data_IF_628813304865
#
_entry.id   IF_628813304865
#
_cell.length_a   1.000
_cell.length_b   1.000
_cell.length_c   1.000
_cell.angle_alpha   90.00
_cell.angle_beta   90.00
_cell.angle_gamma   90.00
#
_symmetry.space_group_name_H-M   'P 1'
#
loop_
_entity.id
_entity.type
_entity.pdbx_description
1 polymer ?
#
# COMPACT_ATOMS: atom_id res chain seq x y z
N UNK A 1 8.24 -14.55 3.05
CA UNK A 1 9.24 -14.42 3.97
C UNK A 1 9.06 -12.88 3.44
N UNK A 2 9.42 -11.76 4.90
CA UNK A 2 9.67 -10.15 4.44
C UNK A 2 10.66 -9.93 3.92
N UNK A 3 11.15 -8.94 3.19
CA UNK A 3 12.44 -8.58 2.13
C UNK A 3 13.04 -8.13 3.58
N UNK A 4 14.37 -7.61 3.15
CA UNK A 4 15.05 -7.32 4.09
C UNK A 4 15.06 -6.09 4.55
N UNK A 5 15.40 -5.82 5.70
CA UNK A 5 15.27 -4.85 6.54
C UNK A 5 16.10 -3.23 6.06
N UNK A 6 15.42 -2.23 5.70
CA UNK A 6 15.88 -1.27 4.91
C UNK A 6 16.40 0.17 6.26
N UNK A 7 17.48 0.71 5.85
CA UNK A 7 17.44 1.57 6.63
C UNK A 7 17.04 2.92 6.42
N UNK A 8 16.66 3.92 7.09
CA UNK A 8 15.79 5.51 6.58
C UNK A 8 15.98 6.27 5.37
N UNK A 9 17.42 6.04 4.71
CA UNK A 9 18.10 6.49 3.60
C UNK A 9 17.68 5.26 2.80
N UNK A 10 17.86 4.67 2.85
CA UNK A 10 17.55 3.16 1.52
C UNK A 10 16.15 3.08 1.56
N UNK A 11 15.37 3.05 2.58
CA UNK A 11 13.78 3.27 2.26
C UNK A 11 13.36 4.96 1.31
N UNK A 12 13.95 5.69 1.28
CA UNK A 12 13.72 7.29 0.92
C UNK A 12 14.20 6.88 -0.64
N UNK A 13 15.85 5.99 -0.80
CA UNK A 13 15.80 6.18 -2.20
C UNK A 13 15.03 4.57 -2.73
N UNK A 14 14.49 3.36 -2.35
CA UNK A 14 14.37 1.97 -2.82
C UNK A 14 12.65 2.27 -2.69
N UNK A 15 12.28 2.88 -1.57
CA UNK A 15 10.63 3.14 -1.30
C UNK A 15 10.30 4.21 -1.93
N UNK A 16 10.85 5.31 -1.97
CA UNK A 16 10.46 6.68 -2.15
C UNK A 16 10.68 7.13 -3.44
N UNK A 17 11.65 6.36 -4.10
CA UNK A 17 12.41 7.11 -5.83
C UNK A 17 12.89 7.59 -5.59
N UNK A 18 13.47 8.25 -4.31
CA UNK A 18 14.50 8.71 -4.15
C UNK A 18 15.51 8.67 -5.56
N UNK A 19 16.84 9.51 -5.24
CA UNK A 19 18.02 8.95 -5.66
C UNK A 19 19.00 9.82 -4.54
N UNK A 20 20.04 9.17 -4.55
CA UNK A 20 21.48 9.19 -3.82
C UNK A 20 22.13 10.13 -4.25
N UNK A 21 23.29 11.15 -2.98
CA UNK A 21 24.23 11.74 -3.58
C UNK A 21 25.12 11.56 -4.75
N UNK A 22 25.35 11.88 -5.91
CA UNK A 22 26.70 11.47 -6.75
C UNK A 22 27.65 11.46 -6.23
N UNK A 23 28.77 10.48 -6.40
CA UNK A 23 29.68 10.25 -5.84
C UNK A 23 29.88 9.77 -4.51
N UNK A 24 28.90 9.18 -3.67
CA UNK A 24 28.41 8.49 -2.48
C UNK A 24 28.41 7.29 -2.38
N UNK A 25 28.28 6.79 -3.58
CA UNK A 25 28.41 5.43 -3.39
C UNK A 25 29.54 4.44 -3.66
N UNK A 26 29.79 3.52 -2.44
CA UNK A 26 31.51 3.00 -3.22
C UNK A 26 31.33 1.80 -4.51
N UNK A 27 30.52 1.83 -5.13
CA UNK A 27 30.10 0.91 -6.44
C UNK A 27 30.45 1.85 -6.96
N UNK A 28 30.42 3.07 -7.50
CA UNK A 28 30.43 4.20 -8.58
C UNK A 28 31.92 3.83 -9.38
N UNK A 29 33.32 3.41 -8.66
CA UNK A 29 34.74 3.59 -9.20
C UNK A 29 34.52 2.13 -8.81
N UNK A 30 34.20 1.03 -8.43
CA UNK A 30 34.64 -0.28 -7.90
C UNK A 30 35.10 -0.75 -9.09
N UNK A 31 35.90 -1.88 -9.35
CA UNK A 31 36.55 -2.77 -10.60
C UNK A 31 36.26 -4.18 -10.13
N UNK A 32 35.56 -4.57 -8.67
CA UNK A 32 35.16 -5.54 -8.26
C UNK A 32 34.70 -6.61 -8.98
N UNK A 33 35.21 -7.78 -9.48
CA UNK A 33 34.65 -8.74 -10.03
C UNK A 33 33.41 -9.65 -9.18
N UNK A 34 32.15 -9.45 -9.74
CA UNK A 34 31.16 -10.13 -9.14
C UNK A 34 29.76 -9.81 -9.45
N UNK A 35 28.91 -9.91 -8.84
CA UNK A 35 26.90 -9.46 -8.83
C UNK A 35 26.74 -8.64 -8.09
N UNK A 36 26.27 -7.93 -8.54
CA UNK A 36 25.29 -6.48 -7.86
C UNK A 36 23.94 -7.37 -8.28
N UNK A 37 23.48 -7.11 -6.37
CA UNK A 37 22.20 -7.89 -6.39
C UNK A 37 21.32 -6.77 -5.36
N UNK A 38 19.75 -7.15 -5.49
CA UNK A 38 19.07 -5.99 -5.06
C UNK A 38 18.82 -5.56 -3.53
N UNK A 39 19.26 -4.77 -2.86
CA UNK A 39 19.33 -4.55 -1.73
C UNK A 39 18.19 -5.24 -0.88
N UNK A 40 17.24 -5.49 -0.88
CA UNK A 40 15.58 -5.29 -0.57
C UNK A 40 15.52 -7.04 -0.91
N UNK A 41 15.47 -7.34 -1.99
CA UNK A 41 15.58 -9.11 -1.94
C UNK A 41 16.44 -10.12 -2.63
N UNK A 42 17.97 -9.93 -2.56
CA UNK A 42 18.91 -10.67 -3.13
C UNK A 42 18.57 -11.21 -4.50
N UNK A 43 17.87 -10.64 -5.34
CA UNK A 43 17.51 -10.42 -6.90
C UNK A 43 18.99 -10.10 -7.72
N UNK A 44 19.68 -10.92 -8.64
CA UNK A 44 20.39 -10.44 -9.05
C UNK A 44 20.00 -9.74 -10.51
N UNK A 45 20.89 -8.38 -10.20
CA UNK A 45 20.50 -7.56 -11.60
C UNK A 45 21.40 -7.22 -12.17
N UNK A 46 22.82 -7.24 -11.93
CA UNK A 46 23.87 -6.66 -13.10
C UNK A 46 25.13 -7.44 -12.66
N UNK A 47 25.94 -7.86 -13.85
CA UNK A 47 27.19 -8.25 -13.24
C UNK A 47 28.26 -7.71 -13.75
N UNK A 48 29.49 -7.45 -12.80
CA UNK A 48 30.65 -6.63 -13.32
C UNK A 48 31.16 -6.38 -14.68
N UNK A 49 30.85 -7.47 -15.32
CA UNK A 49 31.55 -7.73 -16.94
C UNK A 49 30.51 -6.39 -17.80
N UNK A 50 29.65 -5.60 -17.36
CA UNK A 50 28.68 -4.90 -17.67
C UNK A 50 28.59 -3.41 -17.60
N UNK A 51 29.41 -3.58 -16.27
CA UNK A 51 29.77 -1.97 -15.40
C UNK A 51 31.27 -1.36 -16.53
N UNK A 52 30.95 -0.01 -16.14
CA UNK A 52 31.69 1.19 -16.97
C UNK A 52 31.50 2.23 -16.50
N UNK A 53 32.48 3.21 -16.26
CA UNK A 53 32.53 4.65 -16.18
C UNK A 53 31.86 5.67 -17.35
N UNK A 54 30.30 6.04 -17.12
CA UNK A 54 30.14 7.16 -17.23
C UNK A 54 30.32 8.60 -16.92
N UNK A 55 30.97 8.56 -15.33
CA UNK A 55 31.07 10.10 -15.41
C UNK A 55 29.88 10.64 -14.82
N UNK A 56 29.17 9.89 -14.95
CA UNK A 56 27.97 10.69 -14.15
C UNK A 56 28.01 10.64 -12.57
N UNK A 57 28.36 9.89 -11.86
CA UNK A 57 28.54 10.05 -10.30
C UNK A 57 27.71 8.67 -9.67
N UNK A 58 27.40 8.00 -10.28
CA UNK A 58 27.08 7.26 -9.94
C UNK A 58 26.94 5.85 -10.71
N UNK A 59 27.34 4.27 -10.23
CA UNK A 59 27.21 2.75 -11.00
C UNK A 59 26.58 3.08 -11.96
N UNK A 60 27.15 2.70 -13.35
CA UNK A 60 26.38 2.75 -14.45
C UNK A 60 26.96 1.18 -15.08
N UNK A 61 26.32 0.36 -15.98
CA UNK A 61 26.03 -0.57 -16.32
C UNK A 61 25.65 -0.40 -17.96
N UNK A 62 25.89 -1.11 -18.70
CA UNK A 62 25.08 -0.98 -20.35
C UNK A 62 24.35 -2.03 -20.34
N UNK A 63 24.13 -3.39 -19.92
CA UNK A 63 23.30 -4.28 -19.69
C UNK A 63 22.88 -4.66 -18.26
N UNK A 64 21.11 -5.36 -18.40
CA UNK A 64 21.01 -5.86 -16.69
C UNK A 64 21.20 -7.82 -16.90
N UNK A 65 21.11 -8.02 -16.22
CA UNK A 65 20.48 -9.95 -16.15
C UNK A 65 18.96 -9.86 -16.62
N UNK A 66 18.79 -10.22 -17.71
CA UNK A 66 17.49 -10.97 -18.13
C UNK A 66 16.48 -11.07 -17.27
N UNK A 67 15.22 -10.28 -18.07
CA UNK A 67 14.39 -10.45 -16.32
C UNK A 67 14.47 -9.79 -15.00
N UNK A 68 15.89 -9.24 -14.66
CA UNK A 68 16.01 -8.47 -13.34
C UNK A 68 15.65 -7.16 -13.35
N UNK A 69 15.44 -6.49 -14.30
CA UNK A 69 14.73 -4.97 -14.20
C UNK A 69 13.66 -5.11 -14.90
N UNK A 70 12.41 -4.06 -14.59
CA UNK A 70 11.61 -3.75 -15.24
C UNK A 70 11.95 -2.15 -15.38
N UNK A 71 11.32 -1.68 -16.79
CA UNK A 71 11.75 -0.50 -17.29
C UNK A 71 10.28 0.13 -17.10
N UNK A 72 9.88 1.08 -16.34
CA UNK A 72 8.67 1.93 -15.96
C UNK A 72 8.93 3.28 -16.55
N UNK A 73 7.65 3.82 -17.94
CA UNK A 73 8.41 5.30 -18.22
C UNK A 73 7.50 6.23 -17.11
N UNK A 74 8.55 7.28 -17.00
CA UNK A 74 8.57 8.73 -15.72
C UNK A 74 6.57 9.22 -16.16
N UNK A 75 6.24 9.35 -15.08
CA UNK A 75 4.91 10.48 -15.43
C UNK A 75 5.22 11.55 -16.77
N UNK A 76 6.07 12.46 -16.80
CA UNK A 76 6.54 12.85 -17.57
C UNK A 76 6.71 12.32 -18.92
N UNK A 77 7.18 11.12 -19.39
CA UNK A 77 7.22 9.94 -20.34
C UNK A 77 9.06 10.47 -21.08
N UNK A 78 9.41 11.31 -20.00
CA UNK A 78 10.94 11.82 -20.53
C UNK A 78 12.13 10.78 -20.53
N UNK A 79 12.22 10.39 -19.13
CA UNK A 79 12.90 9.24 -18.79
C UNK A 79 11.89 7.45 -18.16
N UNK A 80 12.66 6.58 -18.18
CA UNK A 80 12.92 5.20 -17.92
C UNK A 80 12.98 5.02 -16.53
N UNK A 81 12.14 4.85 -15.66
CA UNK A 81 12.86 4.33 -14.42
C UNK A 81 12.78 2.97 -14.47
N UNK A 82 14.10 2.39 -13.76
CA UNK A 82 14.23 1.18 -13.87
C UNK A 82 13.86 0.77 -12.15
N UNK A 83 13.36 -0.61 -11.99
CA UNK A 83 12.73 -0.97 -10.94
C UNK A 83 13.03 -2.37 -10.80
N UNK A 84 13.69 -3.03 -9.54
CA UNK A 84 13.92 -4.31 -9.53
C UNK A 84 12.39 -5.44 -10.13
N UNK A 85 12.54 -6.32 -10.72
CA UNK A 85 11.41 -7.17 -11.44
C UNK A 85 10.89 -7.63 -9.93
N UNK A 86 11.66 -8.47 -9.12
CA UNK A 86 11.02 -9.26 -8.22
C UNK A 86 10.27 -8.21 -6.81
N UNK A 87 11.17 -7.20 -6.05
CA UNK A 87 10.41 -6.39 -5.18
C UNK A 87 10.14 -4.98 -5.48
N UNK A 88 10.05 -4.63 -7.39
CA UNK A 88 9.77 -3.92 -7.18
C UNK A 88 10.55 -1.88 -6.86
N UNK A 89 11.46 -2.54 -5.75
CA UNK A 89 12.60 -1.32 -5.76
C UNK A 89 12.83 -0.74 -6.56
N UNK A 90 12.79 0.75 -6.45
CA UNK A 90 13.80 1.68 -7.21
C UNK A 90 15.51 1.34 -7.19
N UNK A 91 15.66 1.52 -8.39
CA UNK A 91 17.15 1.40 -8.80
C UNK A 91 17.50 2.71 -9.57
N UNK A 92 17.20 3.18 -10.26
CA UNK A 92 17.39 4.54 -10.67
C UNK A 92 16.82 4.63 -11.95
N UNK A 93 17.53 5.01 -13.27
CA UNK A 93 16.87 5.85 -14.74
C UNK A 93 17.63 4.84 -15.55
N UNK A 94 17.26 4.01 -16.59
CA UNK A 94 18.17 4.45 -18.23
C UNK A 94 17.80 5.15 -18.98
N UNK A 95 18.88 5.12 -19.94
CA UNK A 95 19.32 6.10 -20.55
C UNK A 95 19.46 5.36 -22.03
N UNK A 96 19.16 5.64 -23.08
CA UNK A 96 19.38 5.03 -24.75
C UNK A 96 19.93 6.30 -26.00
N UNK A 97 20.92 5.63 -26.42
CA UNK A 97 21.24 6.65 -27.44
C UNK A 97 21.93 7.46 -27.04
N UNK A 98 22.97 7.62 -25.94
CA UNK A 98 24.35 8.19 -25.45
C UNK A 98 25.81 7.83 -26.12
N UNK A 99 25.42 6.53 -27.06
CA UNK A 99 26.53 6.18 -27.43
C UNK A 99 27.97 5.66 -26.65
N UNK A 100 27.64 5.73 -25.75
CA UNK A 100 28.61 5.64 -24.50
C UNK A 100 29.26 3.67 -24.51
N UNK A 101 28.66 3.12 -24.89
CA UNK A 101 29.15 1.70 -25.32
C UNK A 101 28.37 1.21 -26.08
N UNK A 102 28.52 0.08 -27.20
CA UNK A 102 28.42 -0.91 -28.14
C UNK A 102 26.90 -0.92 -27.77
N UNK A 103 26.43 -1.63 -27.21
CA UNK A 103 24.56 -1.60 -26.67
C UNK A 103 23.67 -0.46 -26.00
N UNK A 104 24.51 0.95 -26.56
CA UNK A 104 23.90 1.92 -26.75
C UNK A 104 22.86 2.58 -25.43
N UNK A 105 23.08 1.66 -24.15
CA UNK A 105 22.52 2.03 -23.05
C UNK A 105 22.68 2.11 -21.85
N UNK A 106 22.51 2.89 -21.00
CA UNK A 106 23.24 2.90 -19.74
C UNK A 106 22.09 2.77 -18.45
N UNK A 107 22.34 2.36 -17.64
CA UNK A 107 21.56 1.78 -16.46
C UNK A 107 22.09 2.90 -15.51
N UNK A 108 21.74 3.88 -15.25
CA UNK A 108 22.27 4.55 -13.74
C UNK A 108 21.85 4.24 -12.70
N UNK A 109 22.53 3.51 -11.64
CA UNK A 109 22.39 2.98 -10.93
C UNK A 109 22.10 3.67 -9.33
N UNK A 110 21.54 3.85 -8.57
CA UNK A 110 21.94 3.85 -7.41
C UNK A 110 22.44 3.23 -6.33
N UNK A 111 23.70 3.53 -5.76
CA UNK A 111 24.22 1.85 -5.11
C UNK A 111 23.63 1.59 -4.02
N UNK A 112 22.88 2.58 -3.00
CA UNK A 112 22.66 2.15 -2.17
C UNK A 112 21.10 0.96 -2.19
N UNK A 113 20.78 1.18 -3.90
CA UNK A 113 20.32 -0.32 -3.99
C UNK A 113 20.68 -1.94 -4.24
N UNK A 114 21.81 -1.56 -4.45
CA UNK A 114 22.29 -2.71 -4.19
C UNK A 114 23.69 -3.28 -3.11
N UNK A 115 22.97 -4.90 -2.89
CA UNK A 115 24.32 -5.36 -2.56
C UNK A 115 25.45 -5.58 -3.98
N UNK A 116 26.83 -6.01 -3.02
CA UNK A 116 27.48 -6.86 -4.21
C UNK A 116 27.81 -7.95 -3.29
N UNK A 117 27.85 -9.06 -4.60
CA UNK A 117 28.70 -10.18 -4.03
C UNK A 117 29.78 -11.03 -4.58
N UNK A 118 31.00 -10.87 -4.38
CA UNK A 118 32.22 -10.90 -5.16
C UNK A 118 31.96 -12.47 -5.76
N UNK A 119 33.08 -12.70 -7.29
CA UNK A 119 32.70 -13.83 -7.63
C UNK A 119 33.35 -14.50 -7.30
N UNK A 120 32.51 -15.97 -7.58
CA UNK A 120 33.29 -17.60 -6.77
C UNK A 120 32.53 -17.81 -5.01
N UNK A 121 32.06 -16.47 -4.80
CA UNK A 121 30.92 -16.50 -3.64
C UNK A 121 29.57 -16.86 -3.43
N UNK A 122 29.09 -17.78 -3.07
CA UNK A 122 27.90 -18.65 -2.75
C UNK A 122 26.68 -16.86 -3.00
N UNK A 123 25.70 -17.19 -3.98
CA UNK A 123 24.25 -15.78 -3.77
C UNK A 123 23.85 -16.37 -2.33
N UNK A 124 23.24 -15.00 -1.92
CA UNK A 124 22.09 -15.36 -1.02
C UNK A 124 21.26 -15.84 -1.21
N UNK A 125 19.62 -16.29 -0.89
CA UNK A 125 18.52 -16.51 -1.64
C UNK A 125 17.94 -15.62 -2.03
N UNK A 126 17.38 -15.53 -3.05
CA UNK A 126 16.32 -14.52 -3.72
C UNK A 126 15.32 -14.82 -2.75
N UNK A 127 14.75 -14.01 -1.72
CA UNK A 127 13.65 -13.14 -0.68
C UNK A 127 12.23 -13.05 -2.11
N UNK A 128 11.12 -13.65 -2.18
CA UNK A 128 9.82 -13.84 -2.75
C UNK A 128 8.80 -13.48 -2.35
N UNK A 129 8.08 -12.91 -2.20
CA UNK A 129 6.80 -12.78 -1.74
C UNK A 129 5.93 -13.46 -2.42
N UNK A 130 5.27 -14.85 -1.57
CA UNK A 130 4.82 -16.12 -2.14
C UNK A 130 3.49 -15.40 -3.01
N UNK A 131 2.83 -15.55 -4.06
CA UNK A 131 1.52 -14.96 -4.74
C UNK A 131 0.73 -15.33 -3.59
N UNK A 132 -0.72 -14.45 -3.36
CA UNK A 132 -1.70 -14.16 -2.58
C UNK A 132 -2.33 -15.37 -2.92
N UNK A 133 -2.93 -16.21 -2.38
CA UNK A 133 -3.76 -17.55 -2.55
C UNK A 133 -4.90 -16.58 -2.50
N UNK A 134 -5.60 -16.03 -3.56
CA UNK A 134 -6.91 -15.21 -3.19
C UNK A 134 -8.65 -16.61 -2.61
N UNK A 135 -7.65 -17.46 -2.73
CA UNK A 135 -9.07 -18.48 -2.48
C UNK A 135 -9.16 -18.83 -0.90
N UNK A 136 -8.19 -18.15 -0.11
CA UNK A 136 -7.89 -18.32 1.90
C UNK A 136 -8.01 -17.22 2.17
N UNK A 137 -8.53 -15.93 1.75
CA UNK A 137 -9.13 -14.71 2.01
C UNK A 137 -10.44 -14.55 2.13
N UNK A 138 -10.90 -13.76 2.99
CA UNK A 138 -12.82 -13.45 3.08
C UNK A 138 -12.26 -12.26 2.64
N UNK A 139 -13.33 -11.53 2.70
CA UNK A 139 -14.01 -9.96 2.24
C UNK A 139 -14.86 -9.56 3.82
N UNK A 140 -14.33 -8.50 3.93
CA UNK A 140 -15.03 -7.36 4.95
C UNK A 140 -15.69 -5.81 4.27
N UNK A 141 -17.02 -5.41 4.45
CA UNK A 141 -17.19 -4.12 4.30
C UNK A 141 -18.23 -3.57 5.41
N UNK A 142 -17.05 -2.26 5.36
CA UNK A 142 -17.51 -1.24 6.48
C UNK A 142 -17.83 0.11 5.62
N UNK A 143 -18.37 0.66 6.42
CA UNK A 143 -19.31 2.41 6.04
C UNK A 143 -19.14 2.88 7.64
N UNK A 144 -17.92 3.79 7.93
CA UNK A 144 -17.91 4.64 8.75
C UNK A 144 -17.50 5.94 9.01
N UNK A 145 -17.75 6.53 8.20
CA UNK A 145 -18.00 8.19 7.78
C UNK A 145 -16.97 8.43 6.49
N UNK A 146 -16.41 9.05 6.10
CA UNK A 146 -15.33 9.26 5.04
C UNK A 146 -14.37 8.17 4.99
N UNK A 147 -14.42 7.62 3.61
CA UNK A 147 -13.64 5.90 3.27
C UNK A 147 -12.14 6.06 3.31
N UNK A 148 -12.06 7.03 3.18
CA UNK A 148 -10.08 7.33 2.81
C UNK A 148 -9.73 7.39 4.11
N UNK A 149 -10.60 7.78 5.50
CA UNK A 149 -10.03 7.33 6.75
C UNK A 149 -10.21 5.95 7.22
N UNK A 150 -11.30 5.37 6.92
CA UNK A 150 -11.34 3.53 6.76
C UNK A 150 -9.94 2.71 6.01
N UNK A 151 -9.86 3.25 5.13
CA UNK A 151 -9.01 2.52 4.25
C UNK A 151 -7.90 2.63 4.92
N UNK A 152 -6.91 3.75 5.32
CA UNK A 152 -5.54 3.57 5.62
C UNK A 152 -4.95 3.15 6.50
N UNK A 153 -6.28 3.01 7.52
CA UNK A 153 -6.33 2.12 8.98
C UNK A 153 -6.25 0.98 8.75
N UNK A 154 -7.43 0.20 8.34
CA UNK A 154 -7.18 -1.42 7.96
C UNK A 154 -6.07 -1.67 6.70
N UNK A 155 -5.77 -0.93 6.10
CA UNK A 155 -4.61 -1.15 5.05
C UNK A 155 -2.89 -1.57 5.78
N UNK A 156 -3.62 -1.26 7.06
CA UNK A 156 -1.67 -1.29 8.11
C UNK A 156 -2.07 -2.19 8.93
N UNK A 157 -2.90 -3.01 8.57
CA UNK A 157 -3.49 -4.44 9.66
C UNK A 157 -2.31 -5.06 9.36
N UNK A 158 -1.65 -6.36 9.88
CA UNK A 158 -1.39 -7.78 9.37
C UNK A 158 -2.45 -8.67 9.21
N UNK A 159 -2.32 -9.71 8.18
CA UNK A 159 -3.48 -9.73 8.09
C UNK A 159 -4.28 -9.81 6.59
N UNK A 160 -4.67 -8.38 6.89
CA UNK A 160 -5.15 -7.24 5.54
C UNK A 160 -4.28 -7.51 4.59
N UNK A 161 -4.78 -7.43 3.18
CA UNK A 161 -4.00 -8.00 2.18
C UNK A 161 -4.10 -6.66 1.46
N UNK A 162 -5.18 -6.23 1.49
CA UNK A 162 -6.30 -5.15 0.23
C UNK A 162 -6.87 -4.72 0.72
N UNK A 163 -7.14 -3.33 0.82
CA UNK A 163 -8.40 -2.40 1.11
C UNK A 163 -8.89 -1.52 -0.42
N UNK A 164 -9.73 -1.55 -0.17
CA UNK A 164 -10.56 -1.00 -2.19
C UNK A 164 -11.73 -0.09 -1.51
N UNK A 165 -11.34 1.75 -1.38
CA UNK A 165 -12.96 2.43 -1.31
C UNK A 165 -13.61 2.38 -2.20
N UNK A 166 -15.05 2.36 -2.07
CA UNK A 166 -16.13 2.08 -3.10
C UNK A 166 -17.30 2.66 -2.23
N UNK A 167 -18.56 2.12 -2.95
CA UNK A 167 -19.90 2.67 -2.60
C UNK A 167 -20.79 1.32 -2.15
N UNK A 168 -21.38 1.16 -1.79
CA UNK A 168 -22.64 -0.01 -1.22
C UNK A 168 -24.05 0.40 -0.61
N UNK A 169 -24.92 -0.58 -0.62
CA UNK A 169 -25.97 -0.17 -0.08
C UNK A 169 -27.20 0.33 -0.90
N UNK A 170 -26.60 1.26 -1.77
CA UNK A 170 -27.14 2.35 -2.80
C UNK A 170 -28.63 1.06 -3.95
N UNK A 171 -29.18 2.10 -4.43
CA UNK A 171 -30.25 1.61 -5.57
C UNK A 171 -29.50 1.60 -7.16
N UNK A 172 -28.51 2.46 -7.19
CA UNK A 172 -27.66 2.77 -8.31
C UNK A 172 -26.61 2.23 -8.37
N UNK A 173 -26.29 1.41 -9.38
CA UNK A 173 -25.24 0.57 -10.28
C UNK A 173 -23.92 1.65 -10.38
N UNK A 174 -22.80 1.30 -9.91
CA UNK A 174 -21.62 2.13 -10.57
C UNK A 174 -22.30 3.65 -10.27
N UNK A 175 -22.42 4.13 -9.30
CA UNK A 175 -22.74 5.23 -8.70
C UNK A 175 -21.55 6.17 -8.76
N UNK A 176 -21.17 7.60 -9.61
CA UNK A 176 -19.95 8.36 -8.99
C UNK A 176 -19.57 9.20 -7.90
N UNK A 177 -19.36 9.85 -7.78
CA UNK A 177 -18.68 10.47 -6.18
C UNK A 177 -19.60 11.53 -5.99
N UNK A 178 -20.01 12.35 -7.05
CA UNK A 178 -20.59 13.30 -7.44
C UNK A 178 -22.40 12.98 -6.77
N UNK A 179 -22.78 12.32 -7.21
CA UNK A 179 -24.11 11.47 -7.36
C UNK A 179 -24.16 11.07 -6.33
N UNK A 180 -23.02 10.25 -5.56
CA UNK A 180 -22.82 9.71 -3.95
C UNK A 180 -22.86 11.13 -2.65
N UNK A 181 -22.45 11.91 -3.22
CA UNK A 181 -22.27 13.37 -2.49
C UNK A 181 -23.81 14.09 -2.53
N UNK A 182 -24.66 14.12 -3.52
CA UNK A 182 -26.11 14.46 -3.54
C UNK A 182 -26.88 13.85 -2.51
N UNK A 183 -26.66 12.25 -2.29
CA UNK A 183 -27.31 11.97 -0.87
C UNK A 183 -28.57 10.84 -2.09
N UNK A 184 -28.96 11.46 -2.85
CA UNK A 184 -30.21 10.47 -3.50
C UNK A 184 -29.50 9.04 -4.18
N UNK A 185 -28.84 8.43 -3.88
CA UNK A 185 -28.33 7.14 -4.45
C UNK A 185 -28.93 6.23 -3.48
N UNK A 186 -28.62 6.55 -2.14
CA UNK A 186 -28.67 5.21 -0.66
C UNK A 186 -27.44 4.97 -0.87
N UNK A 187 -26.18 5.55 -1.51
CA UNK A 187 -24.70 4.75 -1.12
C UNK A 187 -24.48 5.29 -0.26
N UNK A 188 -23.31 4.12 0.51
CA UNK A 188 -22.36 4.65 1.57
C UNK A 188 -21.30 4.37 1.16
N UNK A 189 -20.46 5.41 1.41
CA UNK A 189 -18.95 5.11 1.52
C UNK A 189 -18.12 3.75 2.38
N UNK A 190 -17.60 3.49 1.59
CA UNK A 190 -17.54 2.08 2.47
C UNK A 190 -16.00 1.66 2.14
N UNK A 191 -15.32 0.70 2.93
CA UNK A 191 -13.79 0.18 2.37
C UNK A 191 -14.17 -1.26 2.81
N UNK A 192 -13.64 -1.68 1.38
CA UNK A 192 -13.99 -3.33 1.02
C UNK A 192 -12.74 -4.19 1.89
N UNK A 193 -12.34 -4.49 2.70
CA UNK A 193 -11.14 -5.30 2.95
C UNK A 193 -10.94 -6.83 2.70
N UNK A 194 -9.72 -6.67 1.95
CA UNK A 194 -9.56 -8.60 1.89
C UNK A 194 -8.52 -9.09 2.80
N UNK A 195 -8.82 -10.15 3.40
CA UNK A 195 -7.97 -10.44 4.74
C UNK A 195 -7.94 -11.81 4.74
N UNK A 196 -7.08 -12.51 5.28
CA UNK A 196 -6.32 -13.90 5.98
C UNK A 196 -7.08 -13.92 6.98
N UNK A 197 -7.86 -15.28 7.07
CA UNK A 197 -9.02 -15.20 8.34
C UNK A 197 -7.93 -15.98 9.14
N UNK A 198 -7.00 -16.67 8.86
CA UNK A 198 -5.86 -17.11 9.82
C UNK A 198 -5.23 -15.92 10.17
N UNK A 199 -4.53 -15.16 10.22
CA UNK A 199 -3.98 -13.98 10.50
C UNK A 199 -4.79 -12.84 11.40
N UNK A 200 -5.79 -12.77 10.75
CA UNK A 200 -6.79 -11.72 11.51
C UNK A 200 -8.08 -11.80 11.32
N UNK A 201 -8.80 -12.21 12.08
CA UNK A 201 -10.40 -12.58 11.91
C UNK A 201 -11.39 -11.55 12.28
N UNK A 202 -12.23 -11.66 11.12
CA UNK A 202 -13.58 -11.27 10.75
C UNK A 202 -13.71 -10.24 12.21
N UNK A 203 -14.04 -11.20 13.17
CA UNK A 203 -14.55 -10.38 14.99
C UNK A 203 -13.36 -9.57 14.92
N UNK A 204 -12.32 -9.65 14.88
CA UNK A 204 -11.59 -8.73 15.04
C UNK A 204 -11.36 -7.23 14.67
N UNK A 205 -11.51 -7.71 12.83
CA UNK A 205 -12.19 -6.19 12.19
C UNK A 205 -12.93 -5.55 12.72
N UNK A 206 -14.61 -6.19 12.95
CA UNK A 206 -15.29 -5.92 13.69
C UNK A 206 -14.80 -5.08 14.47
N UNK A 207 -14.76 -5.86 15.94
CA UNK A 207 -13.84 -4.98 17.06
C UNK A 207 -13.08 -3.51 16.66
N UNK A 208 -12.10 -3.64 15.75
CA UNK A 208 -11.28 -2.17 15.66
C UNK A 208 -12.08 -1.27 14.81
N UNK A 209 -13.43 -1.97 14.24
CA UNK A 209 -14.25 -0.66 13.56
C UNK A 209 -15.29 -0.03 14.70
N UNK A 210 -15.38 -0.39 15.74
CA UNK A 210 -16.11 0.02 16.84
C UNK A 210 -16.06 1.21 17.38
N UNK A 211 -14.19 1.01 17.19
CA UNK A 211 -13.19 1.85 18.24
C UNK A 211 -12.33 2.74 17.42
N UNK A 212 -12.27 2.68 15.58
CA UNK A 212 -12.01 3.85 15.14
C UNK A 212 -12.59 4.66 15.00
N UNK A 213 -13.87 4.53 14.98
CA UNK A 213 -14.82 5.77 14.19
C UNK A 213 -16.10 5.50 15.88
N UNK A 214 -17.07 7.29 15.51
CA UNK A 214 -18.30 6.77 16.57
C UNK A 214 -19.43 6.09 15.99
N UNK A 215 -19.99 5.00 16.38
CA UNK A 215 -21.05 4.37 15.99
C UNK A 215 -22.44 4.98 16.14
N UNK A 216 -22.43 6.05 17.16
CA UNK A 216 -23.74 6.24 17.76
C UNK A 216 -24.18 7.42 17.04
N UNK A 217 -23.54 8.02 16.26
CA UNK A 217 -23.88 9.25 15.09
C UNK A 217 -24.38 8.61 13.84
N UNK A 218 -25.92 8.62 13.83
CA UNK A 218 -27.09 9.11 12.59
C UNK A 218 -26.06 9.51 11.63
N UNK A 219 -26.48 8.86 10.67
CA UNK A 219 -25.82 9.94 8.89
C UNK A 219 -24.70 10.79 9.28
N UNK A 220 -23.79 10.51 10.16
CA UNK A 220 -22.93 11.56 10.36
C UNK A 220 -21.43 10.50 10.97
N UNK A 221 -20.48 10.89 10.28
CA UNK A 221 -18.93 11.14 11.26
C UNK A 221 -18.15 12.06 11.40
N UNK A 222 -17.97 12.77 12.54
CA UNK A 222 -17.71 14.21 12.92
C UNK A 222 -18.15 15.28 12.28
N UNK A 223 -17.43 15.87 11.17
CA UNK A 223 -17.95 16.64 10.51
C UNK A 223 -18.81 16.51 9.25
N UNK A 224 -18.20 15.34 8.89
CA UNK A 224 -18.77 15.14 7.81
C UNK A 224 -20.08 14.48 8.00
N UNK A 225 -21.27 14.63 7.26
CA UNK A 225 -23.04 14.74 7.57
C UNK A 225 -23.08 14.11 5.99
N UNK A 226 -24.43 13.48 6.49
CA UNK A 226 -25.14 12.27 5.08
C UNK A 226 -25.20 11.30 4.98
N UNK A 227 -25.74 10.40 4.56
CA UNK A 227 -26.44 9.41 4.62
C UNK A 227 -25.50 8.32 3.53
N UNK A 228 -24.65 9.47 3.02
CA UNK A 228 -23.68 8.20 2.91
C UNK A 228 -22.36 7.82 4.08
N UNK A 229 -22.40 8.75 5.14
CA UNK A 229 -21.34 8.97 5.79
C UNK A 229 -21.70 7.73 7.51
N UNK A 230 -23.19 7.18 7.10
CA UNK A 230 -23.51 6.54 8.03
C UNK A 230 -22.55 5.46 8.13
N UNK A 231 -22.74 4.97 9.96
CA UNK A 231 -22.54 3.36 10.23
C UNK A 231 -22.81 2.49 9.70
N UNK A 232 -22.21 1.21 8.77
CA UNK A 232 -22.62 0.30 8.75
C UNK A 232 -21.99 -1.03 8.72
N UNK A 233 -22.06 -1.68 8.73
CA UNK A 233 -21.62 -3.38 8.66
C UNK A 233 -21.79 -3.94 7.58
N UNK A 234 -21.42 -4.38 6.44
CA UNK A 234 -22.03 -5.10 4.71
C UNK A 234 -21.80 -6.39 5.02
N UNK A 235 -22.71 -7.43 5.81
CA UNK A 235 -22.24 -8.83 5.80
C UNK A 235 -22.13 -9.43 4.54
N UNK A 236 -21.18 -10.21 4.14
CA UNK A 236 -20.99 -11.58 2.96
C UNK A 236 -22.13 -12.62 3.12
N UNK A 237 -21.89 -13.11 4.51
CA UNK A 237 -22.53 -14.21 4.47
C UNK A 237 -23.04 -14.29 6.15
N UNK A 238 -23.88 -15.60 6.45
CA UNK A 238 -24.55 -15.52 7.50
C UNK A 238 -23.69 -15.46 9.03
N UNK A 239 -22.54 -16.10 8.83
CA UNK A 239 -21.40 -15.83 9.62
C UNK A 239 -20.86 -14.66 10.01
N UNK A 240 -20.24 -14.02 9.00
CA UNK A 240 -20.37 -12.81 9.28
C UNK A 240 -21.22 -11.73 9.81
N UNK A 241 -22.89 -12.37 9.87
CA UNK A 241 -24.21 -11.29 9.96
C UNK A 241 -23.90 -11.58 11.82
N UNK A 242 -23.87 -13.15 11.99
CA UNK A 242 -23.63 -13.75 13.77
C UNK A 242 -22.60 -12.72 13.74
N UNK A 243 -21.13 -12.90 13.48
CA UNK A 243 -20.11 -12.27 14.32
C UNK A 243 -20.77 -10.86 14.99
N UNK A 244 -20.53 -10.19 13.81
CA UNK A 244 -20.98 -9.40 13.97
C UNK A 244 -22.31 -8.57 14.74
N UNK A 245 -22.82 -9.34 14.91
CA UNK A 245 -24.29 -8.73 15.87
C UNK A 245 -23.34 -9.64 17.23
N UNK A 246 -22.46 -10.50 17.70
CA UNK A 246 -22.20 -10.88 19.11
C UNK A 246 -21.13 -9.59 19.30
N UNK A 247 -20.06 -9.07 18.35
CA UNK A 247 -19.70 -7.59 18.52
C UNK A 247 -20.25 -6.41 19.00
N UNK A 248 -20.96 -6.16 17.90
CA UNK A 248 -21.92 -5.48 18.29
C UNK A 248 -22.94 -5.40 20.06
N UNK A 249 -23.55 -6.51 20.38
CA UNK A 249 -24.06 -6.30 21.63
C UNK A 249 -22.72 -6.51 22.53
N UNK A 250 -21.67 -7.07 22.32
CA UNK A 250 -20.34 -6.91 23.47
C UNK A 250 -20.00 -5.28 23.68
N UNK A 251 -19.86 -4.84 22.74
CA UNK A 251 -19.67 -3.30 22.81
C UNK A 251 -20.89 -2.46 23.49
N UNK A 252 -22.13 -2.86 22.91
CA UNK A 252 -23.34 -1.64 23.73
C UNK A 252 -23.32 -2.09 25.04
N UNK A 253 -22.57 -3.26 25.82
CA UNK A 253 -23.22 -3.94 27.06
C UNK A 253 -21.33 -3.50 27.92
N UNK A 254 -21.14 -2.52 26.72
CA UNK A 254 -19.37 -1.88 27.30
C UNK A 254 -19.40 -0.58 27.80
N UNK A 255 -18.87 -0.12 28.71
CA UNK A 255 -18.77 1.61 29.03
C UNK A 255 -18.03 2.13 27.46
N UNK A 256 -17.48 1.33 26.11
CA UNK A 256 -17.01 2.30 25.52
C UNK A 256 -17.62 3.56 24.39
N UNK A 257 -19.29 3.78 24.82
CA UNK A 257 -19.95 4.59 24.01
C UNK A 257 -20.72 4.73 25.12
N UNK A 258 -21.30 6.11 24.98
CA UNK A 258 -22.58 6.64 26.15
C UNK A 258 -23.69 6.64 25.56
N UNK A 259 -23.51 6.85 24.24
CA UNK A 259 -24.75 6.66 23.81
C UNK A 259 -24.92 5.53 22.64
N UNK A 260 -26.44 5.14 22.75
CA UNK A 260 -26.82 4.02 21.65
C UNK A 260 -25.90 3.87 20.00
N UNK A 261 -25.60 2.98 20.45
CA UNK A 261 -25.24 2.45 19.14
C UNK A 261 -25.96 2.51 17.87
N UNK A 262 -25.84 3.26 16.71
CA UNK A 262 -26.85 2.99 15.61
C UNK A 262 -26.31 2.17 14.29
N UNK A 263 -25.08 1.92 14.44
CA UNK A 263 -24.57 0.75 13.58
C UNK A 263 -25.55 0.13 12.27
N UNK A 264 -25.14 -0.01 11.38
CA UNK A 264 -26.91 -1.09 11.04
C UNK A 264 -25.98 -2.29 10.24
N UNK A 265 -26.29 -3.20 10.20
CA UNK A 265 -25.92 -4.70 9.51
C UNK A 265 -26.53 -5.69 9.16
N UNK A 266 -26.50 -5.23 7.39
CA UNK A 266 -27.33 -5.35 6.71
C UNK A 266 -26.42 -6.48 5.57
N UNK A 267 -27.05 -7.19 4.53
CA UNK A 267 -26.13 -7.99 3.66
C UNK A 267 -25.77 -7.05 2.42
N UNK A 268 -24.70 -7.58 2.11
CA UNK A 268 -23.86 -6.58 0.94
C UNK A 268 -24.85 -6.86 -0.60
N UNK A 269 -25.34 -6.26 -0.95
CA UNK A 269 -26.53 -5.75 -2.19
C UNK A 269 -25.80 -5.42 -3.38
N UNK A 270 -25.30 -4.42 -3.60
CA UNK A 270 -24.59 -3.37 -4.66
C UNK A 270 -23.41 -2.88 -4.20
N UNK A 271 -22.01 -3.58 -4.73
CA UNK A 271 -20.66 -3.38 -4.79
C UNK A 271 -20.32 -2.15 -6.21
N UNK A 272 -19.71 -0.81 -5.58
CA UNK A 272 -19.62 0.14 -6.74
C UNK A 272 -17.87 0.13 -6.33
N UNK A 273 -16.75 -0.55 -7.25
CA UNK A 273 -15.38 0.73 -6.28
C UNK A 273 -15.91 2.35 -7.11
N UNK A 274 -14.96 2.92 -5.67
CA UNK A 274 -15.37 4.43 -6.28
C UNK A 274 -13.75 4.87 -7.52
N UNK A 275 -13.80 5.78 -8.02
CA UNK A 275 -12.89 6.28 -8.73
C UNK A 275 -11.21 6.27 -8.42
N UNK A 276 -10.38 6.35 -9.23
CA UNK A 276 -9.08 5.66 -9.02
C UNK A 276 -8.32 6.83 -7.93
N UNK A 277 -8.84 7.67 -8.22
CA UNK A 277 -8.11 9.04 -7.04
C UNK A 277 -8.53 8.81 -6.56
N UNK A 278 -9.62 8.26 -5.76
CA UNK A 278 -10.19 8.14 -4.36
C UNK A 278 -9.58 7.09 -3.49
N UNK A 279 -8.75 6.01 -4.46
CA UNK A 279 -7.75 4.98 -3.96
C UNK A 279 -6.63 5.48 -3.00
N UNK A 280 -5.86 4.67 -2.07
CA UNK A 280 -5.02 5.25 -1.56
C UNK A 280 -4.88 6.79 -1.00
N UNK A 281 -6.03 7.16 -0.69
CA UNK A 281 -5.69 8.82 -1.11
C UNK A 281 -5.01 9.16 0.53
N UNK A 282 -5.13 9.03 1.42
CA UNK A 282 -4.45 9.71 2.39
C UNK A 282 -2.69 9.41 2.06
N UNK A 283 -2.52 8.20 1.81
CA UNK A 283 -0.79 7.98 1.56
C UNK A 283 -0.40 8.85 0.38
N UNK A 284 -1.39 8.91 -0.50
CA UNK A 284 -0.93 9.43 -2.09
C UNK A 284 -0.63 11.57 -1.28
N UNK A 285 -1.78 12.09 -0.38
CA UNK A 285 -1.68 13.17 -0.43
C UNK A 285 -1.69 13.51 1.27
N UNK A 286 -1.26 12.99 2.07
CA UNK A 286 -0.77 13.09 3.55
C UNK A 286 -0.09 14.30 3.63
N UNK A 287 0.60 14.89 2.81
CA UNK A 287 1.34 16.09 3.04
C UNK A 287 1.02 17.01 2.15
N UNK A 288 -0.27 17.28 1.33
CA UNK A 288 -0.54 18.29 0.86
C UNK A 288 -2.22 18.37 0.83
N UNK A 289 -2.95 18.04 1.58
CA UNK A 289 -4.23 17.96 1.79
C UNK A 289 -4.18 18.03 2.85
N UNK A 290 -4.97 19.49 3.52
CA UNK A 290 -5.72 19.90 5.03
C UNK A 290 -6.30 19.03 5.61
N UNK A 291 -7.60 18.21 5.27
CA UNK A 291 -8.34 17.37 5.35
C UNK A 291 -7.46 15.99 5.91
N UNK A 292 -6.66 15.88 4.97
CA UNK A 292 -6.16 14.49 5.19
C UNK A 292 -5.12 14.57 6.49
N UNK A 293 -4.31 15.78 6.63
CA UNK A 293 -3.48 16.03 8.12
C UNK A 293 -4.25 16.60 9.01
N UNK A 294 -5.52 17.47 9.10
CA UNK A 294 -6.27 18.00 10.02
C UNK A 294 -7.30 16.62 10.56
N UNK A 295 -7.71 15.61 9.92
CA UNK A 295 -8.94 14.75 9.89
C UNK A 295 -8.13 13.55 10.56
N UNK A 296 -7.92 12.88 9.17
CA UNK A 296 -7.39 11.37 8.98
C UNK A 296 -5.69 11.16 10.16
N UNK A 297 -4.98 12.15 9.87
CA UNK A 297 -3.32 12.41 10.32
C UNK A 297 -3.78 11.82 12.01
N UNK A 298 -4.20 12.54 12.75
CA UNK A 298 -3.89 12.95 14.14
C UNK A 298 -5.28 11.14 14.42
N UNK A 299 -5.98 10.27 13.28
CA UNK A 299 -6.41 9.42 13.53
C UNK A 299 -5.45 8.10 13.37
N UNK A 300 -4.67 8.13 12.29
CA UNK A 300 -3.60 7.34 11.94
C UNK A 300 -2.89 6.64 12.96
N UNK A 301 -2.26 8.39 13.65
CA UNK A 301 -1.27 8.33 14.82
C UNK A 301 -1.81 7.40 16.19
N UNK A 302 -3.08 7.85 16.45
CA UNK A 302 -3.68 7.28 17.30
C UNK A 302 -3.96 5.88 17.49
N UNK A 303 -4.23 5.03 15.71
CA UNK A 303 -4.33 3.82 15.47
C UNK A 303 -3.53 3.23 15.76
N UNK A 304 -1.87 3.88 15.68
CA UNK A 304 -0.45 3.34 15.53
C UNK A 304 -0.05 2.79 16.75
N UNK A 305 -0.53 4.21 17.73
CA UNK A 305 -0.17 3.24 19.01
C UNK A 305 -1.05 2.38 19.46
N UNK A 306 -2.21 2.09 19.63
CA UNK A 306 -3.05 1.38 19.84
C UNK A 306 -3.22 -0.09 19.55
N UNK A 307 -2.93 -0.10 18.12
CA UNK A 307 -2.47 -1.47 17.56
C UNK A 307 -1.22 -2.13 16.53
N UNK A 308 -0.10 -1.44 17.42
CA UNK A 308 1.18 -1.55 17.37
C UNK A 308 1.70 -3.22 16.53
N UNK A 309 0.97 -3.69 17.83
CA UNK A 309 1.18 -5.43 17.38
C UNK A 309 0.31 -6.35 16.47
N UNK A 310 -0.57 -5.36 15.81
CA UNK A 310 -1.10 -5.68 14.96
C UNK A 310 -0.70 -4.91 13.44
N UNK A 311 0.11 -4.07 13.56
CA UNK A 311 0.44 -3.56 12.40
C UNK A 311 1.47 -3.89 11.67
N UNK A 312 1.50 -3.88 10.73
CA UNK A 312 2.81 -4.39 9.37
C UNK A 312 4.00 -4.03 9.48
#
# INVERSE_FOLDING_TARGET
MNFNVLTEEEQRVILGKGTEYPGTSKFTDSEDKGTYICKQCNQALYTSETKFNSHCGWPSFDDEIDGAVTRVPDADGRRTEIICSNCKGHLGHVFEGEMMTAKNTRHCVNGISMNFVEGGSSMPAVIRKEPIDLSKMDTATFGAGCFWCVEVLFEKLKGVEHVESGYAGGKIKNPTYKMVCEGTTGSVEVAQIVFDPNIITYEKLVDILFHVHDPTTLNRQGGDRGTQYRSVIFYHNQEQKIIAKEVLERIDFSDLWEDKIVTAIEPINNYSKAEDYHQNYYNNNKNSNGYCNAVIGPKVAKFQLKYKDLIK
#
